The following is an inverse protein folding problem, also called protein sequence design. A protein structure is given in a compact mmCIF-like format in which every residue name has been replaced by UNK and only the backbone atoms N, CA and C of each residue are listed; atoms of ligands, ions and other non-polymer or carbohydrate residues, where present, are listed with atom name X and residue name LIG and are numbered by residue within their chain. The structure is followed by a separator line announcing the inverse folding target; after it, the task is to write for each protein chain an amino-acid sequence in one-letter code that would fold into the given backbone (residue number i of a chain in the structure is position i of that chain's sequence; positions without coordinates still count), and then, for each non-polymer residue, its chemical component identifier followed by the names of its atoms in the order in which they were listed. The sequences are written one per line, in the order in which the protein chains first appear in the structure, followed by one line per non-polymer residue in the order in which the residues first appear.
data_IF_029535547431
#
_entry.id   IF_029535547431
#
_cell.length_a   1.000
_cell.length_b   1.000
_cell.length_c   1.000
_cell.angle_alpha   90.00
_cell.angle_beta   90.00
_cell.angle_gamma   90.00
#
_symmetry.space_group_name_H-M   'P 1'
#
loop_
_entity.id
_entity.type
_entity.pdbx_description
1 polymer ?
#
# COMPACT_ATOMS: atom_id res chain seq x y z
N UNK A 1 15.79 52.92 -5.28
CA UNK A 1 16.69 51.76 -4.77
C UNK A 1 16.67 51.19 -3.20
N UNK A 2 16.40 52.21 -2.16
CA UNK A 2 16.63 52.09 -0.70
C UNK A 2 15.18 51.05 -0.21
N UNK A 3 14.12 51.21 -0.81
CA UNK A 3 13.15 50.88 -0.18
C UNK A 3 13.35 48.89 -0.95
N UNK A 4 13.60 48.73 -1.81
CA UNK A 4 13.85 47.46 -2.22
C UNK A 4 15.21 46.25 -1.11
N UNK A 5 15.68 46.67 -0.78
CA UNK A 5 16.77 46.56 0.02
C UNK A 5 16.32 46.36 1.66
N UNK A 6 15.44 47.15 1.88
CA UNK A 6 14.83 46.78 3.02
C UNK A 6 13.93 45.90 3.23
N UNK A 7 13.31 45.82 1.86
CA UNK A 7 12.56 45.01 1.85
C UNK A 7 12.88 43.29 1.97
N UNK A 8 13.96 43.22 1.15
CA UNK A 8 14.64 41.89 0.99
C UNK A 8 15.61 41.47 2.42
N UNK A 9 15.90 42.83 3.13
CA UNK A 9 15.99 42.34 4.88
C UNK A 9 15.01 41.94 5.29
N UNK A 10 13.68 42.34 5.38
CA UNK A 10 12.91 41.98 5.88
C UNK A 10 12.35 40.38 5.48
N UNK A 11 12.61 39.87 4.24
CA UNK A 11 12.54 38.71 3.85
C UNK A 11 13.04 37.85 4.34
N UNK A 12 14.45 38.14 3.97
CA UNK A 12 15.79 37.23 4.98
C UNK A 12 16.02 37.04 6.30
N UNK A 13 15.06 38.08 7.37
CA UNK A 13 14.96 37.99 8.53
C UNK A 13 13.61 37.09 8.76
N UNK A 14 12.28 37.06 7.60
CA UNK A 14 11.41 36.09 8.22
C UNK A 14 11.65 34.55 7.88
N UNK A 15 12.62 34.35 6.76
CA UNK A 15 13.07 33.26 6.59
C UNK A 15 14.03 32.35 7.18
N UNK A 16 15.06 33.58 8.51
CA UNK A 16 15.56 33.20 9.03
C UNK A 16 14.79 32.34 10.09
N UNK A 17 14.17 32.96 10.90
CA UNK A 17 12.91 32.90 11.55
C UNK A 17 12.12 31.25 11.27
N UNK A 18 11.39 31.53 10.21
CA UNK A 18 10.99 30.18 9.64
C UNK A 18 11.94 28.99 9.99
N UNK A 19 13.23 29.26 9.52
CA UNK A 19 14.64 28.26 9.30
C UNK A 19 14.65 27.60 10.79
N UNK A 20 14.87 28.78 11.51
CA UNK A 20 15.13 28.24 12.76
C UNK A 20 13.92 27.79 13.61
N UNK A 21 12.98 27.65 13.38
CA UNK A 21 10.78 27.02 13.73
C UNK A 21 10.91 25.62 13.37
N UNK A 22 11.17 25.84 11.71
CA UNK A 22 10.94 24.36 11.75
C UNK A 22 12.32 22.93 12.12
N UNK A 23 13.41 24.14 12.06
CA UNK A 23 14.62 23.16 13.02
C UNK A 23 14.53 22.24 14.64
N UNK A 24 13.84 23.53 14.79
CA UNK A 24 13.95 23.07 16.42
C UNK A 24 11.86 22.70 17.12
N UNK A 25 11.58 22.96 15.52
CA UNK A 25 10.05 22.03 15.85
C UNK A 25 9.09 21.29 15.29
N UNK A 26 9.62 21.18 13.88
CA UNK A 26 8.88 20.55 12.88
C UNK A 26 10.34 19.09 12.32
N UNK A 27 11.49 19.76 12.55
CA UNK A 27 12.38 18.73 12.40
C UNK A 27 12.19 17.39 13.79
N UNK A 28 12.38 17.11 15.09
CA UNK A 28 12.10 16.23 16.07
C UNK A 28 10.76 15.65 15.76
N UNK A 29 9.94 16.00 15.90
CA UNK A 29 8.82 15.52 15.10
C UNK A 29 8.78 14.75 14.31
N UNK A 30 9.02 15.16 13.06
CA UNK A 30 8.91 14.49 11.71
C UNK A 30 9.81 12.98 11.84
N UNK A 31 11.16 13.46 12.70
CA UNK A 31 12.37 12.19 12.77
C UNK A 31 11.60 11.13 14.19
N UNK A 32 10.79 11.30 14.79
CA UNK A 32 9.98 11.01 16.01
C UNK A 32 9.19 10.10 15.32
N UNK A 33 8.46 10.86 14.29
CA UNK A 33 7.10 10.43 13.53
C UNK A 33 8.11 9.34 12.69
N UNK A 34 8.78 9.57 11.97
CA UNK A 34 9.47 8.48 10.59
C UNK A 34 10.26 7.26 11.52
N UNK A 35 10.47 7.38 12.99
CA UNK A 35 11.54 6.47 14.07
C UNK A 35 10.33 5.25 13.94
N UNK A 36 9.15 6.10 14.34
CA UNK A 36 7.87 5.28 15.16
C UNK A 36 7.43 4.44 13.74
N UNK A 37 7.10 5.10 12.42
CA UNK A 37 6.67 4.64 11.67
C UNK A 37 7.85 3.64 10.78
N UNK A 38 8.80 3.75 11.34
CA UNK A 38 10.04 3.06 10.64
C UNK A 38 10.05 1.51 11.18
N UNK A 39 9.97 1.65 12.41
CA UNK A 39 9.70 0.83 13.78
C UNK A 39 8.36 -0.72 13.44
N UNK A 40 7.39 0.32 12.89
CA UNK A 40 6.17 -0.43 12.71
C UNK A 40 5.95 -0.81 11.17
N UNK A 41 7.02 -0.35 10.73
CA UNK A 41 7.15 -0.91 9.11
C UNK A 41 8.13 -2.09 9.01
N UNK A 42 9.01 -2.26 9.78
CA UNK A 42 10.21 -3.10 9.57
C UNK A 42 9.79 -4.69 8.97
N UNK A 43 10.32 -4.78 7.98
CA UNK A 43 10.06 -6.01 6.88
C UNK A 43 10.03 -6.92 8.12
N UNK A 44 9.32 -8.13 8.51
CA UNK A 44 9.30 -9.29 9.26
C UNK A 44 9.80 -10.39 8.41
N UNK A 45 10.59 -10.55 7.61
CA UNK A 45 10.76 -11.44 6.31
C UNK A 45 11.55 -12.89 7.53
N UNK A 46 11.71 -13.16 8.43
CA UNK A 46 12.27 -13.97 9.49
C UNK A 46 11.53 -15.62 9.47
N UNK A 47 10.82 -15.75 8.59
CA UNK A 47 10.15 -16.69 8.56
C UNK A 47 8.98 -17.05 7.43
N UNK A 48 9.86 -16.67 6.31
CA UNK A 48 9.09 -16.72 4.69
C UNK A 48 8.89 -18.61 4.23
N UNK A 49 8.08 -19.11 4.68
CA UNK A 49 8.18 -20.71 4.21
C UNK A 49 8.25 -20.54 2.46
N UNK A 50 8.58 -21.84 2.24
CA UNK A 50 8.76 -22.45 1.37
C UNK A 50 7.20 -22.87 0.32
N UNK A 51 6.23 -22.39 1.14
CA UNK A 51 4.94 -22.47 0.48
C UNK A 51 4.63 -21.25 0.38
N UNK A 52 4.96 -20.39 1.19
CA UNK A 52 4.57 -18.94 0.90
C UNK A 52 5.43 -18.32 -0.49
N UNK A 53 6.69 -18.85 -0.54
CA UNK A 53 7.20 -18.29 -1.59
C UNK A 53 6.51 -18.94 -3.35
N UNK A 54 5.87 -19.99 -3.09
CA UNK A 54 4.92 -20.81 -4.00
C UNK A 54 3.94 -20.14 -4.31
N UNK A 55 3.49 -19.40 -3.04
CA UNK A 55 2.02 -18.61 -3.14
C UNK A 55 2.43 -17.62 -4.02
N UNK A 56 3.47 -16.71 -4.09
CA UNK A 56 3.48 -15.20 -4.79
C UNK A 56 3.51 -15.68 -6.38
N UNK A 57 4.43 -16.38 -7.21
CA UNK A 57 3.84 -15.89 -8.25
C UNK A 57 3.01 -16.65 -8.96
N UNK A 58 2.20 -17.57 -8.14
CA UNK A 58 0.62 -17.47 -8.06
C UNK A 58 -0.62 -16.14 -8.04
N UNK A 59 0.01 -15.58 -7.36
CA UNK A 59 -0.35 -14.37 -6.92
C UNK A 59 -0.26 -13.36 -7.92
N UNK A 60 1.40 -12.70 -8.23
CA UNK A 60 1.48 -12.42 -9.66
C UNK A 60 0.73 -12.57 -11.10
N UNK A 61 0.85 -14.21 -11.43
CA UNK A 61 -0.09 -14.50 -12.39
C UNK A 61 -1.07 -14.54 -12.59
N UNK A 62 -1.66 -14.14 -11.50
CA UNK A 62 -3.54 -13.88 -10.80
C UNK A 62 -3.66 -12.03 -11.25
N UNK A 63 -3.13 -11.46 -10.84
CA UNK A 63 -2.86 -9.59 -11.05
C UNK A 63 -2.55 -9.34 -12.25
N UNK A 64 -2.22 -10.17 -13.07
CA UNK A 64 -1.67 -9.92 -14.46
C UNK A 64 -2.45 -10.54 -15.44
N UNK A 65 -3.48 -11.48 -14.93
CA UNK A 65 -4.50 -11.99 -15.51
C UNK A 65 -6.28 -10.89 -15.70
N UNK A 66 -5.85 -10.33 -14.23
CA UNK A 66 -7.09 -9.59 -14.03
C UNK A 66 -7.26 -8.20 -14.45
N UNK A 67 -5.39 -7.90 -14.47
CA UNK A 67 -5.39 -6.71 -15.39
C UNK A 67 -5.40 -6.79 -16.75
N UNK A 68 -5.09 -7.64 -17.48
CA UNK A 68 -5.10 -8.07 -19.10
C UNK A 68 -6.40 -7.71 -19.92
N UNK A 69 -7.92 -7.39 -18.73
CA UNK A 69 -8.96 -6.89 -19.45
C UNK A 69 -8.82 -6.00 -19.62
N UNK A 70 -7.89 -5.04 -19.56
CA UNK A 70 -7.62 -3.55 -19.30
C UNK A 70 -6.98 -3.42 -21.14
N UNK A 71 -6.41 -4.24 -21.73
CA UNK A 71 -5.65 -4.18 -22.61
C UNK A 71 -6.78 -4.05 -24.12
N UNK A 72 -8.13 -4.08 -23.99
CA UNK A 72 -9.01 -3.69 -24.77
C UNK A 72 -10.29 -2.93 -24.32
N UNK A 73 -9.91 -1.90 -24.18
CA UNK A 73 -10.64 -0.81 -24.62
C UNK A 73 -12.37 -0.76 -24.17
N UNK A 74 -13.08 -0.79 -23.44
CA UNK A 74 -14.69 -1.18 -23.71
C UNK A 74 -15.51 -2.76 -23.63
N UNK A 75 -14.82 -3.51 -23.70
CA UNK A 75 -14.27 -5.14 -23.87
C UNK A 75 -13.90 -5.48 -22.24
N UNK A 76 -12.94 -5.12 -21.89
CA UNK A 76 -12.66 -5.08 -20.37
C UNK A 76 -13.64 -4.54 -19.51
N UNK A 77 -14.40 -4.06 -19.57
CA UNK A 77 -15.60 -3.43 -18.61
C UNK A 77 -16.19 -4.41 -18.28
N UNK A 78 -16.85 -5.27 -19.44
CA UNK A 78 -17.92 -6.55 -19.53
C UNK A 78 -17.18 -7.56 -19.04
N UNK A 79 -16.18 -7.86 -18.71
CA UNK A 79 -15.17 -8.99 -18.64
C UNK A 79 -15.38 -8.80 -16.97
N UNK A 80 -15.37 -7.86 -16.41
CA UNK A 80 -14.98 -7.52 -14.99
C UNK A 80 -16.49 -7.74 -14.46
N UNK A 81 -17.62 -7.67 -14.86
CA UNK A 81 -18.71 -8.50 -14.27
C UNK A 81 -18.58 -10.22 -14.20
N UNK A 82 -17.68 -10.46 -14.88
CA UNK A 82 -17.50 -11.89 -14.81
C UNK A 82 -16.70 -12.18 -13.72
N UNK A 83 -15.39 -11.31 -13.72
CA UNK A 83 -14.07 -12.11 -13.12
C UNK A 83 -13.84 -11.31 -11.34
N UNK A 84 -14.73 -10.01 -11.34
CA UNK A 84 -14.68 -9.31 -10.08
C UNK A 84 -15.00 -10.18 -9.32
N UNK A 85 -16.27 -11.36 -9.40
CA UNK A 85 -16.68 -12.24 -8.21
C UNK A 85 -15.79 -13.51 -8.43
N UNK A 86 -14.84 -13.94 -9.35
CA UNK A 86 -14.05 -15.13 -9.54
C UNK A 86 -12.68 -14.41 -8.71
N UNK A 87 -11.91 -13.71 -9.12
CA UNK A 87 -11.10 -12.69 -8.06
C UNK A 87 -11.56 -12.70 -6.82
N UNK A 88 -12.45 -12.36 -6.25
CA UNK A 88 -13.17 -12.32 -5.01
C UNK A 88 -12.99 -13.38 -4.34
N UNK A 89 -12.97 -14.57 -5.23
CA UNK A 89 -13.41 -16.07 -4.47
C UNK A 89 -11.84 -16.38 -4.33
N UNK A 90 -11.35 -16.21 -5.42
CA UNK A 90 -9.77 -16.45 -5.65
C UNK A 90 -9.05 -15.67 -4.50
N UNK A 91 -9.16 -14.38 -4.22
CA UNK A 91 -8.77 -13.83 -2.87
C UNK A 91 -9.33 -14.73 -1.21
N UNK A 92 -10.65 -14.82 -1.17
CA UNK A 92 -10.97 -15.86 -0.62
C UNK A 92 -10.28 -17.06 -0.23
N UNK A 93 -10.39 -17.75 -1.22
CA UNK A 93 -9.48 -19.13 -1.16
C UNK A 93 -8.09 -18.99 -0.52
N UNK A 94 -7.16 -17.90 -1.15
CA UNK A 94 -6.02 -18.16 -0.77
C UNK A 94 -5.49 -17.04 0.52
N UNK A 95 -6.59 -16.34 0.95
CA UNK A 95 -5.90 -15.38 2.07
C UNK A 95 -6.80 -15.03 2.83
N UNK A 96 -8.10 -16.22 3.03
CA UNK A 96 -9.17 -16.99 3.80
C UNK A 96 -9.83 -15.64 4.42
N UNK A 97 -9.60 -14.18 3.93
CA UNK A 97 -10.11 -12.99 4.39
C UNK A 97 -11.39 -12.87 3.46
N UNK A 98 -12.42 -11.86 3.94
CA UNK A 98 -13.76 -11.59 3.39
C UNK A 98 -12.93 -9.79 3.04
N UNK A 99 -12.36 -9.15 4.17
CA UNK A 99 -11.67 -7.94 3.61
C UNK A 99 -10.76 -7.54 2.20
N UNK A 100 -10.13 -8.50 2.45
CA UNK A 100 -9.15 -8.43 1.05
C UNK A 100 -9.80 -9.04 -0.16
N UNK A 101 -10.96 -10.07 -0.04
CA UNK A 101 -11.98 -10.34 -1.26
C UNK A 101 -12.96 -9.45 -1.75
N UNK A 102 -13.30 -8.49 -0.84
CA UNK A 102 -14.50 -7.33 -0.65
C UNK A 102 -13.14 -6.22 -1.65
N UNK A 103 -12.14 -6.35 -1.51
CA UNK A 103 -11.47 -5.10 -1.79
C UNK A 103 -10.94 -5.22 -3.39
N UNK A 104 -10.82 -6.74 -3.60
CA UNK A 104 -10.32 -6.92 -5.21
C UNK A 104 -11.88 -7.14 -5.71
N UNK A 105 -12.65 -7.44 -5.15
CA UNK A 105 -14.11 -7.29 -6.00
C UNK A 105 -14.31 -5.84 -6.94
N UNK A 106 -14.16 -5.09 -5.56
CA UNK A 106 -14.51 -3.21 -5.82
C UNK A 106 -13.14 -3.06 -6.76
N UNK A 107 -12.36 -3.12 -6.41
CA UNK A 107 -11.18 -2.99 -7.57
C UNK A 107 -11.53 -3.16 -8.72
N UNK A 108 -11.87 -4.76 -9.32
CA UNK A 108 -12.59 -5.34 -10.31
C UNK A 108 -13.62 -4.44 -11.11
N UNK A 109 -14.96 -3.95 -9.91
CA UNK A 109 -16.03 -3.17 -10.43
C UNK A 109 -15.81 -2.00 -10.86
N UNK A 110 -14.36 -1.14 -10.52
CA UNK A 110 -14.59 -0.11 -10.86
C UNK A 110 -13.83 0.19 -11.81
N UNK A 111 -14.01 0.94 -12.64
CA UNK A 111 -13.32 1.43 -13.69
C UNK A 111 -12.09 2.70 -13.60
N UNK A 112 -11.01 2.18 -14.00
CA UNK A 112 -9.55 2.32 -13.45
C UNK A 112 -8.78 1.71 -12.84
N UNK A 113 -9.25 1.14 -11.68
CA UNK A 113 -8.86 0.64 -10.66
C UNK A 113 -8.19 -0.69 -10.90
N UNK A 114 -8.47 -1.23 -11.90
CA UNK A 114 -7.95 -2.67 -12.58
C UNK A 114 -6.60 -2.84 -12.40
N UNK A 115 -5.55 -2.05 -12.40
CA UNK A 115 -4.55 -1.64 -12.15
C UNK A 115 -3.48 -2.13 -11.21
N UNK A 116 -3.81 -2.36 -9.95
CA UNK A 116 -3.67 -2.38 -8.25
C UNK A 116 -3.86 -3.70 -8.09
N UNK A 117 -2.50 -4.52 -7.89
CA UNK A 117 -2.43 -6.29 -7.54
C UNK A 117 -2.21 -6.44 -6.23
N UNK A 118 -3.51 -6.86 -6.11
CA UNK A 118 -4.34 -6.97 -5.40
C UNK A 118 -3.78 -7.93 -3.89
N UNK A 119 -3.77 -9.43 -5.19
CA UNK A 119 -2.85 -10.78 -4.89
C UNK A 119 -1.97 -10.35 -4.24
N UNK A 120 -0.80 -9.68 -4.97
CA UNK A 120 0.52 -9.49 -4.59
C UNK A 120 0.81 -8.66 -3.50
N UNK A 121 -0.39 -7.55 -3.39
CA UNK A 121 -0.48 -6.22 -2.20
C UNK A 121 -0.50 -7.31 -0.81
N UNK A 122 -1.76 -8.65 -0.82
CA UNK A 122 -2.21 -8.97 0.17
C UNK A 122 -0.89 -10.47 0.98
N UNK A 123 0.12 -10.51 -0.78
CA UNK A 123 0.95 -11.30 -0.31
C UNK A 123 2.12 -10.91 0.55
N UNK A 124 2.53 -9.82 0.13
CA UNK A 124 2.96 -8.22 0.99
C UNK A 124 2.56 -8.16 1.93
N UNK A 125 1.44 -8.41 2.93
CA UNK A 125 0.59 -8.17 4.10
C UNK A 125 0.76 -9.30 4.65
N UNK A 126 0.86 -10.71 4.14
CA UNK A 126 0.90 -11.72 4.90
C UNK A 126 2.13 -11.71 5.28
N UNK A 127 3.03 -11.71 4.31
CA UNK A 127 4.52 -12.24 4.51
C UNK A 127 5.83 -11.32 4.85
N UNK A 128 5.39 -9.99 4.70
CA UNK A 128 6.36 -8.53 4.76
C UNK A 128 5.89 -8.38 5.67
N UNK A 129 4.80 -7.52 5.86
CA UNK A 129 4.32 -6.55 6.94
C UNK A 129 3.22 -7.17 7.91
N UNK A 130 3.55 -8.80 8.53
CA UNK A 130 2.10 -8.67 9.15
C UNK A 130 1.70 -8.44 10.23
N UNK A 131 2.88 -7.52 11.29
CA UNK A 131 2.93 -6.63 12.01
C UNK A 131 2.26 -5.31 11.77
N UNK A 132 1.66 -5.05 10.97
CA UNK A 132 1.25 -4.04 10.43
C UNK A 132 -0.64 -3.81 11.35
N UNK A 133 -0.47 -2.90 11.16
CA UNK A 133 -2.58 -2.80 11.99
C UNK A 133 -3.13 -2.88 10.40
N UNK A 134 -2.77 -2.63 9.61
CA UNK A 134 -3.64 -2.66 8.41
C UNK A 134 -3.86 -4.80 7.87
N UNK A 135 -2.35 -5.15 8.22
CA UNK A 135 -2.49 -6.89 7.86
C UNK A 135 -3.42 -7.20 9.12
N UNK A 136 -3.21 -6.71 10.19
CA UNK A 136 -3.93 -7.63 11.38
C UNK A 136 -5.29 -7.09 11.02
N UNK A 137 -5.91 -6.32 11.07
CA UNK A 137 -7.32 -6.06 10.42
C UNK A 137 -7.88 -6.51 8.73
N UNK A 138 -6.91 -6.62 8.06
CA UNK A 138 -7.39 -6.96 6.80
C UNK A 138 -6.99 -8.66 6.83
N UNK A 139 -6.09 -9.38 7.51
CA UNK A 139 -5.83 -10.82 7.60
C UNK A 139 -6.71 -11.19 8.68
N UNK A 140 -7.01 -12.90 8.69
CA UNK A 140 -7.15 -13.24 10.07
C UNK A 140 -5.90 -13.74 10.82
N UNK A 141 -5.46 -13.67 12.18
CA UNK A 141 -4.83 -13.73 13.04
C UNK A 141 -4.35 -15.35 12.88
N UNK A 142 -4.46 -16.19 11.96
CA UNK A 142 -4.20 -17.30 11.98
C UNK A 142 -3.15 -17.13 10.48
N UNK A 143 -3.29 -16.45 9.51
CA UNK A 143 -2.44 -16.27 8.20
C UNK A 143 -1.31 -15.51 9.25
N UNK A 144 -1.24 -15.01 9.82
CA UNK A 144 -0.40 -13.22 10.72
C UNK A 144 0.77 -14.26 11.77
N UNK A 145 0.16 -15.38 11.97
CA UNK A 145 0.80 -16.25 12.66
C UNK A 145 2.30 -16.86 12.37
N UNK A 146 3.36 -16.40 13.19
CA UNK A 146 4.80 -17.09 12.89
C UNK A 146 4.78 -18.26 12.75
N UNK A 147 5.04 -18.77 11.09
CA UNK A 147 4.89 -20.00 10.63
C UNK A 147 6.44 -20.74 11.09
#
# INVERSE_FOLDING_TARGET
MRFRLALKASQASCEAVRRVAVRRIEQPIIEEIGKRAGAAITPETKMITKESWAKLPICILLDLVGDSSELVPFLGEFTDLGFAPIEAGLLKALFQSNAIASIGFVEEILPFTDVIPTFTIAWCLENIWPTTLLAQKLLPAEKLAPK
#
